data_IF_488874059077
#
_entry.id   IF_488874059077
#
_cell.length_a   1.000
_cell.length_b   1.000
_cell.length_c   1.000
_cell.angle_alpha   90.00
_cell.angle_beta   90.00
_cell.angle_gamma   90.00
#
_symmetry.space_group_name_H-M   'P 1'
#
loop_
_entity.id
_entity.type
_entity.pdbx_description
1 polymer ?
#
# COMPACT_ATOMS: atom_id res chain seq x y z
N UNK A 1 22.98 29.31 -30.07
CA UNK A 1 23.70 28.69 -29.62
C UNK A 1 22.25 28.22 -28.64
N UNK A 2 21.87 27.28 -28.81
CA UNK A 2 20.23 26.37 -28.21
C UNK A 2 21.26 25.46 -27.04
N UNK A 3 21.19 26.44 -25.63
CA UNK A 3 21.27 25.18 -24.41
C UNK A 3 20.40 24.16 -24.25
N UNK A 4 20.48 23.05 -24.56
CA UNK A 4 19.66 21.91 -23.92
C UNK A 4 19.48 21.73 -22.44
N UNK A 5 18.84 22.00 -21.87
CA UNK A 5 18.22 21.88 -20.78
C UNK A 5 18.23 20.29 -20.57
N UNK A 6 19.12 19.87 -19.49
CA UNK A 6 18.84 18.44 -19.50
C UNK A 6 18.02 18.17 -18.88
N UNK A 7 17.14 17.16 -19.63
CA UNK A 7 15.93 15.81 -19.12
C UNK A 7 16.85 15.49 -18.23
N UNK A 8 16.26 15.80 -16.34
CA UNK A 8 17.07 14.49 -15.63
C UNK A 8 17.11 15.03 -13.61
N UNK A 9 16.21 15.01 -13.04
CA UNK A 9 16.35 14.51 -12.04
C UNK A 9 16.28 15.70 -10.63
N UNK A 10 15.48 15.45 -9.78
CA UNK A 10 15.16 15.86 -9.03
C UNK A 10 16.46 15.92 -7.71
N UNK A 11 17.77 15.41 -8.32
CA UNK A 11 18.72 15.45 -7.56
C UNK A 11 19.51 16.79 -7.11
N UNK A 12 19.09 17.94 -7.64
CA UNK A 12 18.75 19.43 -6.86
C UNK A 12 17.97 20.30 -5.88
N UNK A 13 16.78 18.86 -5.55
CA UNK A 13 15.92 19.65 -4.32
C UNK A 13 17.05 18.75 -2.90
N UNK A 14 17.40 19.77 -2.23
CA UNK A 14 18.20 19.63 -1.26
C UNK A 14 17.68 18.09 -0.14
N UNK A 15 18.34 17.56 0.08
CA UNK A 15 17.90 16.46 1.47
C UNK A 15 16.50 16.82 2.22
N UNK A 16 16.37 18.17 2.17
CA UNK A 16 14.98 18.44 3.26
C UNK A 16 13.85 17.87 2.12
N UNK A 17 13.81 17.79 0.71
CA UNK A 17 12.63 16.89 0.40
C UNK A 17 12.57 16.06 0.98
N UNK A 18 13.41 14.62 1.43
CA UNK A 18 13.01 13.52 1.78
C UNK A 18 13.12 13.67 3.38
N UNK A 19 13.32 14.46 4.23
CA UNK A 19 12.87 14.69 5.37
C UNK A 19 12.01 13.28 6.37
N UNK A 20 12.20 12.36 7.03
CA UNK A 20 11.20 11.74 7.77
C UNK A 20 10.42 12.87 8.65
N UNK A 21 9.31 12.46 9.24
CA UNK A 21 8.64 12.88 10.15
C UNK A 21 9.64 13.37 11.14
N UNK A 22 9.63 14.31 11.87
CA UNK A 22 10.41 15.15 13.11
C UNK A 22 9.74 13.91 14.26
N UNK A 23 8.38 14.20 14.22
CA UNK A 23 7.71 13.58 15.71
C UNK A 23 8.00 12.00 15.65
N UNK A 24 8.35 11.21 14.83
CA UNK A 24 8.50 9.79 14.52
C UNK A 24 9.87 9.59 14.95
N UNK A 25 10.77 10.48 14.43
CA UNK A 25 12.64 10.50 14.37
C UNK A 25 12.51 10.67 16.08
N UNK A 26 12.10 11.37 16.46
CA UNK A 26 11.91 12.01 18.07
C UNK A 26 11.51 10.78 19.24
N UNK A 27 10.43 10.44 18.64
CA UNK A 27 9.98 9.19 19.17
C UNK A 27 11.00 7.76 19.44
N UNK A 28 11.51 7.50 18.55
CA UNK A 28 12.20 6.32 18.11
C UNK A 28 13.67 6.80 19.36
N UNK A 29 13.58 8.35 18.82
CA UNK A 29 15.65 8.56 19.54
C UNK A 29 15.15 8.47 20.90
N UNK A 30 13.94 9.07 21.29
CA UNK A 30 14.11 8.70 22.67
C UNK A 30 13.28 7.47 23.27
N UNK A 31 12.85 6.49 22.64
CA UNK A 31 12.63 5.29 23.22
C UNK A 31 13.75 4.35 23.35
N UNK A 32 14.88 4.49 22.69
CA UNK A 32 16.09 3.40 22.35
C UNK A 32 17.46 4.37 23.17
N UNK A 33 17.44 5.62 23.50
CA UNK A 33 17.80 5.83 24.32
C UNK A 33 17.69 5.58 26.40
N UNK A 34 16.17 5.36 26.18
CA UNK A 34 16.00 4.64 27.41
C UNK A 34 16.27 3.14 27.65
N UNK A 35 16.85 2.61 26.40
CA UNK A 35 16.65 1.02 26.25
C UNK A 35 18.12 0.84 27.16
N UNK A 36 18.27 0.51 28.09
CA UNK A 36 19.68 -0.08 29.04
C UNK A 36 20.56 -0.58 28.43
N UNK A 37 20.05 -1.74 27.36
CA UNK A 37 20.90 -2.70 26.71
C UNK A 37 21.54 -2.58 25.62
N UNK A 38 21.42 -1.09 24.63
CA UNK A 38 21.94 -0.71 23.36
C UNK A 38 22.58 0.97 23.70
N UNK A 39 22.63 1.35 24.56
CA UNK A 39 23.57 2.74 25.08
C UNK A 39 23.31 2.78 25.55
N UNK A 40 24.59 2.94 26.26
CA UNK A 40 24.97 3.45 28.09
C UNK A 40 24.82 4.84 27.86
N UNK A 41 23.80 5.80 27.37
CA UNK A 41 24.27 7.18 27.59
C UNK A 41 23.23 7.45 28.90
N UNK A 42 24.02 8.08 29.78
CA UNK A 42 23.60 8.61 30.88
C UNK A 42 22.31 9.26 31.12
N UNK A 43 21.46 8.97 31.84
CA UNK A 43 20.15 8.59 32.04
C UNK A 43 19.45 10.35 32.23
N UNK A 44 19.97 11.28 31.73
CA UNK A 44 19.79 12.69 31.24
C UNK A 44 20.36 13.54 29.87
N UNK A 45 20.68 12.60 28.86
CA UNK A 45 20.99 13.48 27.71
C UNK A 45 19.34 13.47 27.27
N UNK A 46 19.67 15.27 27.20
CA UNK A 46 18.88 16.04 26.64
C UNK A 46 18.88 16.08 25.02
N UNK A 47 18.74 15.39 24.02
CA UNK A 47 18.85 15.77 23.04
C UNK A 47 18.31 16.72 22.21
N UNK A 48 19.36 17.68 21.99
CA UNK A 48 19.13 19.10 21.68
C UNK A 48 18.66 19.16 20.16
N UNK A 49 18.10 20.30 19.69
CA UNK A 49 16.96 20.45 18.49
C UNK A 49 17.66 20.39 17.22
N UNK A 50 19.35 20.47 17.31
CA UNK A 50 19.85 20.35 16.12
C UNK A 50 20.54 18.69 16.23
N UNK A 51 20.62 17.96 17.29
CA UNK A 51 20.82 16.75 17.61
C UNK A 51 19.41 15.58 16.49
N UNK A 52 18.63 16.47 16.68
CA UNK A 52 17.14 15.91 16.10
C UNK A 52 17.27 16.06 14.54
N UNK A 53 17.33 17.24 14.47
CA UNK A 53 17.41 17.47 13.02
C UNK A 53 18.98 16.82 12.10
N UNK A 54 19.87 16.34 12.48
CA UNK A 54 20.99 15.43 12.21
C UNK A 54 20.46 14.44 11.95
N UNK A 55 19.58 14.08 13.12
CA UNK A 55 19.07 12.36 13.02
C UNK A 55 18.14 12.25 11.73
N UNK A 56 17.36 13.48 11.81
CA UNK A 56 16.36 13.76 10.67
C UNK A 56 16.94 13.78 9.31
N UNK A 57 17.45 13.94 9.19
CA UNK A 57 18.91 14.39 7.68
C UNK A 57 19.58 12.99 7.58
N UNK A 58 20.32 12.33 8.52
CA UNK A 58 20.99 11.41 8.58
C UNK A 58 20.25 9.69 7.91
N UNK A 59 18.86 9.71 8.39
CA UNK A 59 17.78 8.62 8.23
C UNK A 59 17.55 8.95 6.86
N UNK A 60 17.43 9.99 5.79
CA UNK A 60 17.34 9.83 4.68
C UNK A 60 18.58 9.18 4.13
N UNK A 61 19.78 10.21 4.26
CA UNK A 61 21.16 9.36 3.41
C UNK A 61 21.49 8.10 3.84
N UNK A 62 20.75 7.26 5.15
CA UNK A 62 20.93 5.89 5.33
C UNK A 62 19.64 5.11 4.41
N UNK A 63 18.48 5.39 4.34
CA UNK A 63 17.95 5.11 3.26
C UNK A 63 18.44 4.74 2.14
N UNK A 64 19.30 5.99 1.50
CA UNK A 64 19.73 6.11 0.22
C UNK A 64 20.57 5.05 0.03
N UNK A 65 21.91 5.22 1.05
CA UNK A 65 22.83 4.32 1.16
C UNK A 65 22.71 3.28 1.54
N UNK A 66 21.62 2.91 1.84
CA UNK A 66 21.80 1.00 1.61
C UNK A 66 20.48 0.46 0.55
N UNK A 67 19.98 1.63 -0.19
CA UNK A 67 19.57 1.31 -1.02
C UNK A 67 20.29 0.87 -2.22
N UNK A 68 21.59 1.95 -2.16
CA UNK A 68 22.74 2.02 -3.34
C UNK A 68 23.24 0.50 -3.11
N UNK A 69 23.48 0.42 -1.91
CA UNK A 69 24.30 -0.97 -1.35
C UNK A 69 23.37 -2.20 -2.05
N UNK A 70 22.40 -2.29 -1.82
CA UNK A 70 20.94 -3.53 -2.15
C UNK A 70 20.91 -3.45 -3.51
N UNK A 71 21.40 -2.38 -4.22
CA UNK A 71 21.24 -2.44 -5.83
C UNK A 71 22.41 -2.98 -6.44
N UNK A 72 23.36 -2.80 -5.83
CA UNK A 72 25.03 -2.85 -6.24
C UNK A 72 24.64 -4.94 -5.90
N UNK A 73 24.54 -5.14 -5.18
CA UNK A 73 24.44 -6.91 -4.53
C UNK A 73 23.19 -6.85 -5.50
N UNK A 74 21.83 -6.62 -5.88
CA UNK A 74 21.30 -6.95 -7.20
C UNK A 74 21.52 -7.82 -7.99
N UNK A 75 22.75 -6.19 -8.91
CA UNK A 75 23.03 -6.23 -10.35
C UNK A 75 24.18 -7.28 -10.31
N UNK A 76 24.91 -6.99 -8.77
CA UNK A 76 25.84 -8.33 -9.11
C UNK A 76 25.37 -9.95 -9.41
N UNK A 77 24.14 -10.23 -9.02
CA UNK A 77 22.90 -11.52 -8.80
C UNK A 77 22.32 -11.49 -10.32
N UNK A 78 22.30 -10.26 -11.35
CA UNK A 78 21.61 -10.24 -12.73
C UNK A 78 20.21 -9.85 -12.59
N UNK A 79 20.21 -9.75 -11.01
CA UNK A 79 18.54 -9.11 -10.85
C UNK A 79 18.44 -7.17 -11.05
N UNK A 80 17.22 -7.26 -11.77
CA UNK A 80 16.89 -5.73 -12.45
C UNK A 80 15.73 -5.21 -11.00
N UNK A 81 15.75 -5.78 -9.72
CA UNK A 81 14.54 -5.54 -8.98
C UNK A 81 15.58 -5.93 -8.00
N UNK A 82 15.07 -5.05 -6.57
CA UNK A 82 15.90 -5.03 -5.47
C UNK A 82 14.78 -6.03 -4.59
N UNK A 83 15.11 -7.22 -4.03
CA UNK A 83 14.64 -8.35 -3.35
C UNK A 83 14.95 -8.21 -2.00
N UNK A 84 14.07 -8.42 -1.15
CA UNK A 84 14.34 -8.53 0.43
C UNK A 84 16.01 -9.53 0.86
N UNK A 85 16.11 -10.20 -0.47
CA UNK A 85 17.33 -10.98 0.36
C UNK A 85 18.06 -10.19 -0.22
N UNK A 86 18.67 -9.15 -1.04
CA UNK A 86 19.12 -8.35 -1.69
C UNK A 86 19.91 -7.04 -0.14
N UNK A 87 18.65 -6.97 0.27
CA UNK A 87 18.63 -5.86 1.27
C UNK A 87 19.89 -6.60 2.15
N UNK A 88 19.02 -7.83 2.89
CA UNK A 88 19.83 -8.67 3.88
C UNK A 88 21.22 -9.20 3.41
N UNK A 89 21.61 -9.19 2.67
CA UNK A 89 23.02 -9.47 1.79
C UNK A 89 24.14 -8.29 1.92
N UNK A 90 23.61 -6.85 1.53
CA UNK A 90 24.22 -5.60 1.86
C UNK A 90 23.45 -5.46 2.83
N UNK A 91 23.50 -5.77 4.37
CA UNK A 91 23.59 -5.60 5.71
C UNK A 91 24.53 -6.36 6.03
N UNK A 92 25.29 -7.20 5.59
CA UNK A 92 26.47 -8.21 5.85
C UNK A 92 27.51 -7.51 5.25
N UNK A 93 27.52 -7.04 4.13
CA UNK A 93 28.83 -6.61 3.29
C UNK A 93 28.59 -5.28 3.53
N UNK A 94 28.00 -4.17 4.24
CA UNK A 94 28.12 -3.14 4.72
C UNK A 94 28.59 -3.36 6.43
N UNK A 95 29.12 -4.71 7.24
CA UNK A 95 29.36 -5.15 8.10
C UNK A 95 28.20 -4.35 9.43
N UNK A 96 27.17 -4.40 8.79
CA UNK A 96 25.99 -4.29 10.18
C UNK A 96 26.07 -4.88 11.93
N UNK A 97 25.97 -4.74 12.73
CA UNK A 97 26.60 -5.88 13.89
C UNK A 97 25.17 -6.71 13.89
N UNK A 98 25.77 -8.05 14.07
CA UNK A 98 25.05 -9.15 14.24
C UNK A 98 22.94 -8.89 14.55
N UNK A 99 23.49 -8.08 15.79
CA UNK A 99 21.71 -8.05 16.61
C UNK A 99 21.07 -7.62 15.27
N UNK A 100 21.00 -5.98 14.77
CA UNK A 100 20.59 -5.74 14.21
C UNK A 100 19.88 -6.50 12.76
N UNK A 101 21.06 -7.40 12.22
CA UNK A 101 20.75 -8.08 11.35
C UNK A 101 19.35 -9.34 11.34
N UNK A 102 19.71 -9.62 12.70
CA UNK A 102 18.46 -10.82 13.29
C UNK A 102 17.39 -9.97 13.78
N UNK A 103 17.17 -9.10 14.22
CA UNK A 103 16.23 -8.48 14.93
C UNK A 103 15.39 -7.95 13.05
N UNK A 104 16.36 -7.66 12.02
CA UNK A 104 15.48 -7.52 10.64
C UNK A 104 15.19 -8.16 10.10
N UNK A 105 15.72 -9.87 9.84
CA UNK A 105 15.05 -11.26 9.94
C UNK A 105 13.57 -11.35 10.66
N UNK A 106 13.36 -11.13 11.77
CA UNK A 106 12.47 -11.10 12.98
C UNK A 106 11.26 -10.58 12.09
N UNK A 107 11.71 -9.06 11.72
CA UNK A 107 10.68 -8.44 11.24
C UNK A 107 10.04 -8.65 9.77
N UNK A 108 11.24 -9.05 8.69
CA UNK A 108 10.72 -9.83 7.54
C UNK A 108 9.69 -10.80 7.51
N UNK A 109 10.08 -11.74 8.53
CA UNK A 109 9.19 -12.97 8.96
C UNK A 109 7.78 -12.42 9.27
N UNK A 110 7.47 -11.57 10.19
CA UNK A 110 6.43 -11.33 10.61
C UNK A 110 5.71 -10.53 9.77
N UNK A 111 6.61 -9.55 9.04
CA UNK A 111 5.88 -8.82 7.64
C UNK A 111 5.31 -9.59 6.68
N UNK A 112 5.76 -11.47 6.35
CA UNK A 112 5.50 -12.09 5.39
C UNK A 112 4.36 -12.94 6.16
N UNK A 113 4.21 -13.00 7.17
CA UNK A 113 2.64 -13.41 7.73
C UNK A 113 1.84 -12.42 7.63
N UNK A 114 2.22 -10.94 8.00
CA UNK A 114 0.46 -9.98 7.62
C UNK A 114 0.52 -10.52 6.17
N UNK A 115 0.92 -10.04 5.40
CA UNK A 115 0.90 -10.01 3.69
C UNK A 115 0.01 -11.52 3.72
N UNK A 116 0.62 -12.45 3.90
CA UNK A 116 -0.58 -13.53 4.43
C UNK A 116 -1.73 -13.38 4.82
N UNK A 117 -2.41 -12.98 6.03
CA UNK A 117 -3.27 -12.73 6.44
C UNK A 117 -4.19 -11.42 5.85
N UNK A 118 -3.18 -10.70 4.82
CA UNK A 118 -4.12 -9.37 4.10
C UNK A 118 -4.63 -10.50 3.54
N UNK A 119 -4.04 -10.72 2.37
CA UNK A 119 -4.10 -11.50 1.24
C UNK A 119 -5.26 -12.66 1.65
N UNK A 120 -5.72 -13.49 2.75
CA UNK A 120 -6.62 -14.41 2.76
C UNK A 120 -8.06 -13.29 3.25
N UNK A 121 -7.66 -12.49 3.76
CA UNK A 121 -9.06 -11.62 4.54
C UNK A 121 -9.74 -10.51 2.93
N UNK A 122 -9.03 -10.15 2.10
CA UNK A 122 -9.06 -9.71 1.01
C UNK A 122 -10.26 -10.65 0.17
N UNK A 123 -9.25 -12.03 -0.08
CA UNK A 123 -9.67 -13.10 -0.59
C UNK A 123 -11.45 -13.32 -0.18
N UNK A 124 -11.35 -13.53 1.20
CA UNK A 124 -12.74 -13.77 1.72
C UNK A 124 -13.76 -12.61 1.99
N UNK A 125 -13.50 -11.52 1.85
CA UNK A 125 -14.47 -10.15 1.16
C UNK A 125 -14.73 -10.07 0.06
N UNK A 126 -13.60 -10.78 -1.00
CA UNK A 126 -14.11 -10.57 -2.47
C UNK A 126 -15.17 -11.66 -2.92
N UNK A 127 -15.38 -13.12 -1.81
CA UNK A 127 -16.14 -13.93 -2.04
C UNK A 127 -17.71 -13.54 -1.49
N UNK A 128 -16.98 -13.18 -0.26
CA UNK A 128 -18.47 -12.75 0.03
C UNK A 128 -19.20 -11.71 -0.67
N UNK A 129 -18.70 -10.84 -1.31
CA UNK A 129 -19.46 -9.40 -2.20
C UNK A 129 -19.84 -9.98 -3.46
N UNK A 130 -19.22 -11.02 -4.00
CA UNK A 130 -19.52 -11.96 -4.93
C UNK A 130 -20.82 -12.87 -4.87
N UNK A 131 -20.98 -13.14 -3.65
CA UNK A 131 -22.22 -14.10 -3.08
C UNK A 131 -23.33 -12.76 -2.67
N UNK A 132 -22.73 -12.06 -2.26
CA UNK A 132 -24.11 -11.07 -1.97
C UNK A 132 -24.67 -10.61 -3.35
N UNK A 133 -23.51 -10.10 -4.50
CA UNK A 133 -23.87 -10.00 -5.63
C UNK A 133 -24.69 -11.14 -6.97
N UNK A 134 -24.45 -12.37 -6.26
CA UNK A 134 -25.53 -13.57 -7.24
C UNK A 134 -26.86 -13.60 -6.38
N UNK A 135 -26.59 -12.88 -4.99
CA UNK A 135 -28.53 -13.15 -4.27
C UNK A 135 -29.09 -12.25 -4.32
N UNK A 136 -28.63 -10.70 -4.78
CA UNK A 136 -29.39 -9.93 -5.48
C UNK A 136 -29.65 -9.63 -6.65
N UNK A 137 -28.98 -10.57 -7.64
CA UNK A 137 -29.23 -10.91 -9.28
C UNK A 137 -30.14 -11.74 -9.19
N UNK A 138 -30.52 -13.19 -8.28
CA UNK A 138 -31.34 -13.58 -8.04
C UNK A 138 -33.03 -13.13 -7.51
N UNK A 139 -32.52 -12.44 -6.28
CA UNK A 139 -33.70 -11.71 -6.10
C UNK A 139 -34.30 -10.71 -7.03
N UNK A 140 -33.50 -10.43 -7.60
CA UNK A 140 -34.24 -9.61 -8.92
C UNK A 140 -34.88 -10.40 -9.91
N UNK A 141 -34.32 -11.08 -10.64
CA UNK A 141 -34.80 -12.35 -11.14
C UNK A 141 -36.26 -12.63 -10.78
N UNK A 142 -36.49 -13.01 -9.83
CA UNK A 142 -37.47 -13.46 -9.03
C UNK A 142 -38.85 -12.63 -8.51
N UNK A 143 -37.99 -11.19 -8.98
CA UNK A 143 -39.30 -10.05 -8.99
C UNK A 143 -40.03 -10.15 -10.24
N UNK A 144 -39.11 -10.20 -11.16
CA UNK A 144 -39.18 -9.94 -12.69
C UNK A 144 -40.24 -10.75 -12.83
N UNK A 145 -40.45 -12.18 -12.02
CA UNK A 145 -40.88 -13.37 -13.14
C UNK A 145 -42.33 -13.36 -12.43
N UNK A 146 -42.67 -12.42 -10.98
CA UNK A 146 -43.96 -12.43 -10.81
C UNK A 146 -44.53 -11.54 -10.99
N UNK A 147 -44.28 -10.28 -12.09
CA UNK A 147 -45.19 -9.49 -12.97
C UNK A 147 -45.63 -9.81 -14.28
N UNK A 148 -45.67 -11.18 -14.43
CA UNK A 148 -45.92 -11.29 -16.09
C UNK A 148 -47.28 -11.97 -16.24
N UNK A 149 -48.29 -12.60 -14.84
CA UNK A 149 -49.19 -13.00 -14.85
C UNK A 149 -50.82 -12.17 -14.99
N UNK A 150 -50.95 -11.47 -15.83
CA UNK A 150 -52.11 -10.86 -16.00
C UNK A 150 -52.89 -10.26 -17.62
N UNK A 151 -52.08 -11.31 -18.29
CA UNK A 151 -53.55 -11.11 -19.70
C UNK A 151 -53.43 -12.31 -20.44
N UNK A 152 -54.75 -12.79 -19.97
CA UNK A 152 -55.20 -13.73 -21.61
C UNK A 152 -56.25 -13.36 -22.59
N UNK A 153 -57.15 -14.10 -22.85
CA UNK A 153 -56.40 -14.05 -24.51
C UNK A 153 -57.40 -14.19 -25.83
N UNK A 154 -57.03 -13.82 -27.09
CA UNK A 154 -57.68 -14.25 -28.22
C UNK A 154 -56.53 -14.67 -29.72
N UNK A 155 -57.32 -15.89 -29.94
CA UNK A 155 -57.58 -16.23 -31.47
C UNK A 155 -56.98 -15.47 -32.52
N UNK A 156 -56.83 -15.57 -33.78
CA UNK A 156 -56.24 -16.91 -34.64
C UNK A 156 -56.08 -16.61 -36.14
N UNK A 157 -55.01 -17.87 -36.86
CA UNK A 157 -54.69 -18.25 -38.54
C UNK A 157 -53.71 -17.95 -38.56
N UNK A 158 -53.04 -18.84 -39.48
CA UNK A 158 -52.34 -19.09 -40.35
C UNK A 158 -50.73 -18.21 -40.98
N UNK A 159 -49.96 -19.01 -41.62
CA UNK A 159 -49.73 -20.11 -42.65
C UNK A 159 -48.27 -20.42 -42.84
N UNK A 160 -47.96 -21.66 -42.88
CA UNK A 160 -46.92 -21.98 -43.55
C UNK A 160 -45.04 -21.77 -44.03
N UNK A 161 -44.34 -22.74 -43.68
CA UNK A 161 -43.29 -22.66 -44.51
C UNK A 161 -41.93 -22.54 -43.43
N UNK A 162 -41.52 -24.19 -44.21
CA UNK A 162 -39.93 -24.20 -43.62
C UNK A 162 -39.23 -23.91 -44.45
N UNK A 163 -37.26 -24.29 -44.40
CA UNK A 163 -36.48 -23.77 -44.35
C UNK A 163 -35.22 -23.91 -45.12
N UNK A 164 -33.87 -23.70 -44.76
CA UNK A 164 -32.76 -23.20 -43.78
C UNK A 164 -31.98 -22.73 -43.73
N UNK A 165 -30.41 -22.87 -42.92
CA UNK A 165 -29.08 -22.52 -42.68
C UNK A 165 -28.63 -21.45 -43.08
N UNK A 166 -27.90 -21.29 -41.88
CA UNK A 166 -26.26 -20.71 -41.82
C UNK A 166 -25.51 -19.83 -42.51
N UNK A 167 -24.43 -19.10 -42.04
CA UNK A 167 -23.34 -20.02 -41.00
C UNK A 167 -22.97 -18.13 -39.99
N UNK A 168 -22.05 -18.23 -39.03
CA UNK A 168 -20.83 -18.14 -38.79
C UNK A 168 -20.35 -16.41 -39.20
N UNK A 169 -19.14 -16.26 -37.79
CA UNK A 169 -18.31 -14.97 -37.56
C UNK A 169 -18.95 -13.65 -37.57
N UNK A 170 -17.74 -13.01 -36.89
CA UNK A 170 -16.29 -12.92 -35.99
C UNK A 170 -16.39 -11.30 -35.49
N UNK A 171 -16.19 -11.18 -34.35
CA UNK A 171 -15.75 -9.77 -34.03
C UNK A 171 -15.06 -9.68 -32.76
N UNK A 172 -13.76 -9.94 -32.45
CA UNK A 172 -12.71 -9.80 -31.50
C UNK A 172 -12.31 -8.11 -31.87
N UNK A 173 -12.15 -7.14 -30.82
CA UNK A 173 -10.88 -6.52 -30.48
C UNK A 173 -11.47 -4.88 -30.60
N UNK A 174 -10.57 -4.01 -29.50
CA UNK A 174 -9.94 -4.42 -28.07
C UNK A 174 -10.41 -3.08 -27.51
N UNK A 175 -10.90 -3.11 -25.74
CA UNK A 175 -10.77 -1.66 -25.37
C UNK A 175 -9.93 -1.72 -24.16
N UNK A 176 -9.03 -0.95 -24.61
CA UNK A 176 -7.84 -0.64 -23.75
C UNK A 176 -8.85 0.68 -22.63
N UNK A 177 -8.15 0.21 -21.54
CA UNK A 177 -8.49 1.26 -20.31
C UNK A 177 -7.82 1.58 -19.28
N UNK A 178 -6.83 2.88 -19.96
CA UNK A 178 -6.25 3.48 -18.91
C UNK A 178 -7.20 4.42 -18.03
N UNK A 179 -7.47 4.63 -16.71
CA UNK A 179 -7.94 5.97 -16.09
C UNK A 179 -7.81 5.78 -14.47
N UNK A 180 -6.90 6.92 -14.47
CA UNK A 180 -6.40 7.73 -13.46
C UNK A 180 -7.31 7.47 -12.14
N UNK A 181 -7.22 7.88 -10.98
CA UNK A 181 -7.52 7.51 -9.69
C UNK A 181 -7.57 9.01 -8.84
N UNK A 182 -8.62 9.66 -9.09
CA UNK A 182 -8.61 11.47 -8.17
C UNK A 182 -9.12 11.32 -6.75
N UNK A 183 -8.64 12.34 -5.56
CA UNK A 183 -8.57 11.84 -4.36
C UNK A 183 -9.84 12.01 -3.72
N UNK A 184 -9.98 11.17 -2.78
CA UNK A 184 -11.48 11.68 -1.80
C UNK A 184 -10.43 11.97 -0.75
N UNK A 185 -11.68 13.14 -0.50
CA UNK A 185 -11.85 13.90 0.69
C UNK A 185 -11.61 13.26 2.00
N UNK A 186 -11.78 13.43 3.22
CA UNK A 186 -11.65 13.99 4.57
C UNK A 186 -12.98 14.02 5.16
N UNK A 187 -12.87 12.73 6.26
CA UNK A 187 -14.25 13.71 6.97
C UNK A 187 -13.95 14.18 8.20
N UNK A 188 -14.45 15.15 8.63
CA UNK A 188 -14.47 16.01 9.89
C UNK A 188 -14.81 14.80 11.51
N UNK A 189 -14.17 15.33 12.90
CA UNK A 189 -14.50 14.57 13.61
C UNK A 189 -14.74 15.69 14.89
N UNK A 190 -16.17 15.44 15.24
CA UNK A 190 -16.67 16.38 16.28
C UNK A 190 -15.80 16.45 17.66
N UNK A 191 -15.79 17.35 18.36
CA UNK A 191 -15.52 18.07 19.67
C UNK A 191 -15.95 17.29 20.94
N UNK A 192 -15.29 17.02 21.53
CA UNK A 192 -15.73 16.36 22.66
C UNK A 192 -15.45 17.67 24.11
N UNK A 193 -16.32 17.49 25.13
CA UNK A 193 -16.31 18.46 26.13
C UNK A 193 -15.39 18.62 27.04
N UNK A 194 -15.47 20.05 27.73
CA UNK A 194 -14.33 19.61 28.74
C UNK A 194 -14.67 19.02 29.85
N UNK A 195 -13.85 18.77 31.19
CA UNK A 195 -14.64 18.89 32.70
C UNK A 195 -13.60 19.49 33.39
N UNK A 196 -14.10 20.28 33.78
CA UNK A 196 -13.12 21.21 35.33
C UNK A 196 -13.02 20.14 36.06
N UNK A 197 -11.74 20.15 37.07
CA UNK A 197 -11.84 19.60 38.13
C UNK A 197 -11.51 20.95 39.29
N UNK A 198 -12.25 20.72 40.00
CA UNK A 198 -11.52 22.30 41.49
C UNK A 198 -10.40 21.79 42.23
N UNK A 199 -9.71 23.09 42.72
CA UNK A 199 -8.70 22.72 43.56
C UNK A 199 -8.94 22.26 45.20
N UNK A 200 -8.30 21.34 45.02
CA UNK A 200 -8.43 21.14 46.99
C UNK A 200 -7.30 22.43 47.64
N UNK A 201 -7.95 22.74 48.63
CA UNK A 201 -7.14 23.27 50.19
C UNK A 201 -6.45 21.84 50.94
#
# INVERSE_FOLDING_TARGET
MTATNAVGGTFGLGLDQFELPKASIAKLARSEVRDPALIQIPEAMQLRKDTLTALVKSASVFVSYLTAASHDVALARGNKTISAAHVMDAMRELDFPPHMRRELREQLEAYRELQKKNAAARAEAAQQSRERAKAARAAAAAAEAMDVEEAGPAEEKGTESAPPMVPAEDSHEPLSTDAALAPAATPDVPAAPSTEFPPSV
#
